data_IF_232235290134
#
_entry.id   IF_232235290134
#
_cell.length_a   1.000
_cell.length_b   1.000
_cell.length_c   1.000
_cell.angle_alpha   90.00
_cell.angle_beta   90.00
_cell.angle_gamma   90.00
#
_symmetry.space_group_name_H-M   'P 1'
#
loop_
_entity.id
_entity.type
_entity.pdbx_description
1 polymer ?
#
# COMPACT_ATOMS: atom_id res chain seq x y z
N UNK A 1 0.21 -4.82 17.08
CA UNK A 1 0.31 -4.85 15.21
C UNK A 1 -0.22 -3.75 14.81
N UNK A 2 -1.69 -3.66 15.20
CA UNK A 2 -2.36 -2.34 14.86
C UNK A 2 -1.49 -0.76 14.52
N UNK A 3 -0.60 -0.55 15.45
CA UNK A 3 0.40 0.26 15.58
C UNK A 3 1.15 0.52 14.54
N UNK A 4 2.02 -0.55 13.88
CA UNK A 4 2.64 -0.85 13.00
C UNK A 4 2.46 -0.25 11.32
N UNK A 5 1.34 -1.16 11.47
CA UNK A 5 0.57 -1.08 10.54
C UNK A 5 0.34 0.20 9.95
N UNK A 6 -0.16 1.11 10.63
CA UNK A 6 -0.61 2.61 10.39
C UNK A 6 0.73 3.47 10.39
N UNK A 7 1.84 3.17 11.00
CA UNK A 7 3.08 3.83 10.56
C UNK A 7 3.66 3.49 9.85
N UNK A 8 3.60 2.17 8.81
CA UNK A 8 4.40 1.17 7.54
C UNK A 8 3.38 2.23 6.79
N UNK A 9 2.17 2.09 6.53
CA UNK A 9 1.19 3.04 5.76
C UNK A 9 1.77 5.04 5.89
N UNK A 10 1.75 5.65 6.74
CA UNK A 10 2.47 6.66 6.72
C UNK A 10 3.84 6.27 5.77
N UNK A 11 4.57 5.68 6.38
CA UNK A 11 5.89 5.71 5.52
C UNK A 11 5.95 5.74 3.92
N UNK A 12 4.76 4.67 3.55
CA UNK A 12 4.45 4.05 2.05
C UNK A 12 3.66 6.16 1.37
N UNK A 13 2.81 6.36 2.06
CA UNK A 13 2.38 7.64 1.62
C UNK A 13 3.54 9.11 1.77
N UNK A 14 4.47 9.02 2.55
CA UNK A 14 4.97 9.57 2.54
C UNK A 14 6.94 9.62 1.34
N UNK A 15 6.48 8.18 0.49
CA UNK A 15 7.42 7.93 -0.58
C UNK A 15 6.29 8.34 -1.55
N UNK A 16 5.33 8.50 -1.53
CA UNK A 16 4.26 8.34 -3.08
C UNK A 16 5.13 9.24 -3.80
N UNK A 17 5.71 10.00 -3.71
CA UNK A 17 6.36 11.10 -4.71
C UNK A 17 5.87 11.79 -5.90
N UNK A 18 6.07 11.39 -6.60
CA UNK A 18 5.56 11.37 -8.35
C UNK A 18 5.57 10.40 -8.88
N UNK A 19 5.67 8.99 -8.13
CA UNK A 19 5.50 7.68 -8.89
C UNK A 19 3.97 7.62 -9.58
N UNK A 20 4.13 6.90 -10.42
CA UNK A 20 2.66 6.42 -11.16
C UNK A 20 2.24 5.13 -11.07
N UNK A 21 2.80 4.43 -10.28
CA UNK A 21 2.12 3.10 -10.20
C UNK A 21 0.93 3.08 -10.06
N UNK A 22 0.44 1.83 -10.22
CA UNK A 22 -0.96 1.96 -9.92
C UNK A 22 -1.69 1.55 -8.38
N UNK A 23 -0.47 1.41 -7.26
CA UNK A 23 -0.54 1.32 -6.19
C UNK A 23 -0.51 2.92 -5.87
N UNK A 24 -0.08 3.91 -6.08
CA UNK A 24 0.54 5.71 -5.71
C UNK A 24 -0.69 6.16 -6.53
N UNK A 25 -1.18 5.45 -7.68
CA UNK A 25 -2.66 6.66 -8.59
C UNK A 25 -3.30 6.43 -7.61
N UNK A 26 -3.83 4.82 -7.14
CA UNK A 26 -4.79 4.51 -5.89
C UNK A 26 -4.81 5.60 -4.65
N UNK A 27 -3.58 5.67 -4.26
CA UNK A 27 -3.74 6.33 -2.70
C UNK A 27 -3.97 7.96 -3.16
N UNK A 28 -3.64 8.43 -4.07
CA UNK A 28 -4.22 9.76 -4.36
C UNK A 28 -5.25 10.10 -4.70
N UNK A 29 -6.28 8.95 -5.63
CA UNK A 29 -7.56 9.17 -5.66
C UNK A 29 -8.45 9.13 -4.26
N UNK A 30 -7.67 8.22 -3.73
CA UNK A 30 -8.22 7.96 -2.29
C UNK A 30 -8.14 8.99 -1.17
N UNK A 31 -7.08 9.90 -1.26
CA UNK A 31 -6.77 10.96 -0.45
C UNK A 31 -7.50 12.40 -1.08
N UNK A 32 -7.65 12.10 -2.14
CA UNK A 32 -8.37 13.32 -2.82
C UNK A 32 -10.01 13.29 -2.39
N UNK A 33 -10.36 11.84 -2.43
CA UNK A 33 -12.33 11.66 -1.79
C UNK A 33 -12.62 11.54 -0.54
N UNK A 34 -11.28 11.17 0.49
CA UNK A 34 -11.76 10.83 1.59
C UNK A 34 -10.88 11.39 2.80
N UNK A 35 -9.61 11.98 2.28
CA UNK A 35 -8.43 12.71 3.04
C UNK A 35 -7.18 11.81 3.09
N UNK A 36 -6.91 12.19 4.31
CA UNK A 36 -5.34 11.98 4.34
C UNK A 36 -5.39 10.46 5.20
N UNK A 37 -5.63 10.53 6.73
CA UNK A 37 -5.92 9.59 7.45
C UNK A 37 -6.99 8.59 7.35
N UNK A 38 -7.88 8.68 6.40
CA UNK A 38 -8.59 7.34 5.69
C UNK A 38 -7.87 6.95 4.87
N UNK A 39 -6.94 7.77 3.95
CA UNK A 39 -6.19 6.81 3.48
C UNK A 39 -5.16 6.17 3.97
N UNK A 40 -4.73 6.71 4.99
CA UNK A 40 -3.52 6.11 5.73
C UNK A 40 -4.14 4.55 6.69
N UNK A 41 -5.16 4.51 6.95
CA UNK A 41 -6.29 3.39 7.74
C UNK A 41 -6.27 2.45 6.58
N UNK A 42 -6.35 2.63 5.37
CA UNK A 42 -7.34 2.05 4.59
C UNK A 42 -6.19 0.92 3.79
N UNK A 43 -4.29 1.49 3.66
CA UNK A 43 -3.66 1.23 3.03
C UNK A 43 -2.93 -0.05 4.50
N UNK A 44 -2.70 0.70 5.85
CA UNK A 44 -2.97 -0.38 6.97
C UNK A 44 -4.22 -1.65 6.53
N UNK A 45 -5.22 -1.20 6.70
CA UNK A 45 -5.69 -2.43 6.20
C UNK A 45 -5.60 -3.42 5.13
N UNK A 46 -5.22 -2.93 3.81
CA UNK A 46 -4.69 -3.71 2.60
C UNK A 46 -3.34 -4.73 2.96
N UNK A 47 -2.71 -3.82 4.31
CA UNK A 47 -1.65 -4.16 4.25
C UNK A 47 -1.41 -5.40 4.99
N UNK A 48 -2.59 -5.29 6.09
CA UNK A 48 -3.37 -6.55 6.96
C UNK A 48 -3.39 -7.90 6.09
N UNK A 49 -4.65 -7.13 5.16
CA UNK A 49 -4.95 -8.46 4.53
C UNK A 49 -3.87 -9.07 3.66
N UNK A 50 -2.78 -8.36 3.05
CA UNK A 50 -1.75 -9.00 2.30
C UNK A 50 -0.89 -10.10 3.37
N UNK A 51 -0.53 -9.53 4.75
CA UNK A 51 -0.20 -10.22 5.45
C UNK A 51 -0.96 -11.09 6.13
N UNK A 52 -2.18 -11.34 6.40
CA UNK A 52 -2.62 -12.76 6.66
C UNK A 52 -3.26 -13.25 5.38
N UNK A 53 -3.23 -13.51 4.22
CA UNK A 53 -3.12 -14.34 2.94
C UNK A 53 -1.56 -15.11 3.06
N UNK A 54 -0.38 -14.24 3.04
CA UNK A 54 0.75 -15.13 3.20
C UNK A 54 0.50 -15.83 4.54
N UNK A 55 0.37 -15.79 5.56
CA UNK A 55 0.40 -16.23 6.27
C UNK A 55 -0.62 -17.40 6.35
N UNK A 56 -1.97 -17.34 6.34
CA UNK A 56 -3.10 -18.23 6.67
C UNK A 56 -2.54 -19.24 5.00
N UNK A 57 -1.89 -18.99 3.61
CA UNK A 57 -2.07 -19.99 2.50
C UNK A 57 -0.41 -20.28 2.61
N UNK A 58 0.40 -19.75 3.51
CA UNK A 58 1.97 -20.73 3.04
C UNK A 58 2.33 -19.90 1.96
N UNK A 59 1.90 -19.12 1.16
CA UNK A 59 2.48 -18.32 -0.01
C UNK A 59 3.25 -17.23 0.35
N UNK A 60 4.43 -17.60 -0.54
CA UNK A 60 5.58 -16.28 -0.72
C UNK A 60 5.17 -15.28 -1.40
N UNK A 61 5.37 -14.10 -0.25
CA UNK A 61 5.00 -12.57 -1.02
C UNK A 61 5.79 -12.72 -2.30
N UNK A 62 4.53 -12.80 -3.43
CA UNK A 62 5.21 -12.27 -5.04
C UNK A 62 4.76 -11.01 -4.97
N UNK A 63 5.03 -9.59 -5.20
CA UNK A 63 4.88 -8.69 -5.60
C UNK A 63 4.88 -8.44 -7.34
N UNK A 64 3.85 -8.13 -7.52
CA UNK A 64 3.69 -8.14 -8.89
C UNK A 64 4.61 -7.22 -9.22
N UNK A 65 5.51 -8.46 -10.32
CA UNK A 65 6.83 -7.36 -10.74
C UNK A 65 6.56 -6.37 -11.72
N UNK A 66 6.50 -5.12 -11.29
CA UNK A 66 6.37 -4.09 -12.29
C UNK A 66 7.51 -4.35 -13.39
N UNK A 67 7.59 -4.82 -14.09
CA UNK A 67 8.47 -5.24 -15.45
C UNK A 67 8.63 -3.40 -15.95
N UNK A 68 9.95 -3.17 -15.83
CA UNK A 68 10.36 -1.78 -16.35
C UNK A 68 9.95 -1.86 -17.68
N UNK A 69 9.25 -1.44 -17.99
CA UNK A 69 8.47 -1.07 -19.46
C UNK A 69 9.47 0.22 -19.54
N UNK A 70 10.43 0.16 -20.52
CA UNK A 70 11.45 0.96 -21.54
C UNK A 70 12.50 1.80 -20.86
N UNK A 71 13.34 1.34 -20.77
CA UNK A 71 14.99 1.52 -20.77
C UNK A 71 15.71 1.06 -21.89
#
# INVERSE_FOLDING_TARGET
LRSLLVLGARSVMANLGNKQDPLSRWIRNLMERRGYWRAVVAIAAKNARMAWAVLHYGDTFKPEQAEPTGA
#
